data_IF_237193226339
#
_entry.id   IF_237193226339
#
_cell.length_a   1.000
_cell.length_b   1.000
_cell.length_c   1.000
_cell.angle_alpha   90.00
_cell.angle_beta   90.00
_cell.angle_gamma   90.00
#
_symmetry.space_group_name_H-M   'P 1'
#
loop_
_entity.id
_entity.type
_entity.pdbx_description
1 polymer ?
#
# COMPACT_ATOMS: atom_id res chain seq x y z
N UNK A 1 36.76 -12.59 24.88
CA UNK A 1 35.50 -11.69 24.07
C UNK A 1 34.89 -12.59 22.74
N UNK A 2 34.12 -13.13 22.78
CA UNK A 2 33.52 -13.33 21.33
C UNK A 2 33.30 -12.19 20.65
N UNK A 3 33.99 -12.52 19.54
CA UNK A 3 33.47 -11.75 18.33
C UNK A 3 32.33 -11.03 17.78
N UNK A 4 31.81 -9.85 18.25
CA UNK A 4 30.68 -9.17 17.98
C UNK A 4 30.31 -9.68 16.54
N UNK A 5 28.97 -10.55 16.43
CA UNK A 5 28.55 -11.01 15.16
C UNK A 5 27.83 -9.84 14.54
N UNK A 6 29.01 -9.87 13.44
CA UNK A 6 28.81 -8.71 12.06
C UNK A 6 27.02 -8.51 11.99
N UNK A 7 26.52 -7.30 12.12
CA UNK A 7 24.98 -7.59 11.99
C UNK A 7 24.35 -7.71 10.31
N UNK A 8 25.74 -7.27 9.22
CA UNK A 8 25.31 -7.12 7.82
C UNK A 8 26.83 -8.05 7.19
N UNK A 9 26.71 -9.32 6.43
CA UNK A 9 27.90 -9.81 6.29
C UNK A 9 28.72 -9.08 5.15
N UNK A 10 28.10 -8.26 4.58
CA UNK A 10 29.08 -7.67 4.03
C UNK A 10 29.45 -6.08 3.77
N UNK A 11 30.39 -5.10 3.87
CA UNK A 11 30.78 -3.59 3.54
C UNK A 11 30.15 -3.01 2.84
N UNK A 12 30.27 -3.68 1.64
CA UNK A 12 29.66 -3.02 0.02
C UNK A 12 28.50 -3.90 -0.46
N UNK A 13 27.43 -3.26 -1.14
CA UNK A 13 26.45 -4.16 -1.95
C UNK A 13 26.02 -3.17 -3.50
N UNK A 14 25.90 -3.84 -4.55
CA UNK A 14 25.74 -3.38 -5.82
C UNK A 14 24.45 -2.38 -5.53
N UNK A 15 23.13 -3.22 -5.02
CA UNK A 15 21.75 -2.06 -4.85
C UNK A 15 21.65 -1.95 -2.91
N UNK A 16 21.46 -0.65 -2.93
CA UNK A 16 20.57 -0.92 -1.34
C UNK A 16 19.15 -0.32 -1.71
N UNK A 17 18.45 -1.14 -1.04
CA UNK A 17 16.71 -0.90 -1.01
C UNK A 17 16.37 -0.11 0.22
N UNK A 18 16.25 1.08 0.18
CA UNK A 18 15.69 1.58 1.82
C UNK A 18 13.92 1.57 1.73
N UNK A 19 13.20 0.68 2.60
CA UNK A 19 11.60 0.27 2.36
C UNK A 19 11.86 -0.95 2.08
N UNK A 20 11.23 -1.78 2.65
CA UNK A 20 10.80 -3.53 2.44
C UNK A 20 9.23 -3.79 2.20
N UNK A 21 8.64 -2.79 1.68
CA UNK A 21 7.31 -2.96 1.34
C UNK A 21 7.19 -3.36 -0.14
N UNK A 22 5.83 -3.62 -0.39
CA UNK A 22 5.66 -4.01 -1.95
C UNK A 22 6.57 -3.67 -2.99
N UNK A 23 6.61 -2.06 -3.21
CA UNK A 23 7.76 -1.57 -4.30
C UNK A 23 8.85 -2.22 -3.23
N UNK A 24 9.60 -2.02 -2.87
CA UNK A 24 10.81 -2.07 -2.24
C UNK A 24 10.87 -3.77 -2.76
N UNK A 25 10.32 -4.63 -2.13
CA UNK A 25 10.40 -6.09 -2.72
C UNK A 25 10.63 -6.59 -3.81
N UNK A 26 9.97 -6.19 -5.01
CA UNK A 26 9.42 -6.05 -5.98
C UNK A 26 11.37 -5.45 -6.75
N UNK A 27 11.31 -4.30 -6.31
CA UNK A 27 12.64 -3.59 -6.87
C UNK A 27 14.18 -4.96 -6.23
N UNK A 28 13.57 -5.06 -4.99
CA UNK A 28 15.10 -5.92 -4.75
C UNK A 28 15.02 -7.35 -5.16
N UNK A 29 13.75 -7.90 -5.59
CA UNK A 29 13.96 -9.53 -6.66
C UNK A 29 14.16 -8.91 -7.39
N UNK A 30 13.60 -8.12 -8.40
CA UNK A 30 14.55 -7.43 -9.90
C UNK A 30 15.53 -7.26 -10.04
N UNK A 31 16.17 -6.56 -9.13
CA UNK A 31 18.14 -6.42 -9.09
C UNK A 31 18.74 -7.78 -8.87
N UNK A 32 18.56 -8.38 -7.76
CA UNK A 32 18.50 -9.77 -7.34
C UNK A 32 18.21 -10.58 -8.71
N UNK A 33 17.48 -11.02 -9.60
CA UNK A 33 17.38 -11.48 -10.64
C UNK A 33 18.29 -11.08 -11.88
N UNK A 34 18.89 -9.83 -11.78
CA UNK A 34 19.77 -9.37 -12.88
C UNK A 34 20.99 -9.86 -12.05
N UNK A 35 21.42 -10.75 -11.17
CA UNK A 35 22.52 -10.56 -10.79
C UNK A 35 23.61 -10.01 -9.27
N UNK A 36 22.63 -8.32 -9.19
CA UNK A 36 23.04 -7.39 -7.88
C UNK A 36 23.34 -8.29 -6.80
N UNK A 37 23.88 -8.31 -6.19
CA UNK A 37 24.32 -8.20 -4.60
C UNK A 37 23.69 -6.98 -3.77
N UNK A 38 22.40 -7.43 -3.48
CA UNK A 38 21.23 -6.58 -2.63
C UNK A 38 21.07 -6.47 -0.92
N UNK A 39 20.70 -5.40 -0.63
CA UNK A 39 20.65 -5.39 0.61
C UNK A 39 19.45 -4.10 0.86
N UNK A 40 18.45 -5.02 1.26
CA UNK A 40 16.90 -4.34 2.10
C UNK A 40 17.17 -4.03 3.23
N UNK A 41 16.78 -2.68 3.72
CA UNK A 41 16.64 -2.53 4.76
C UNK A 41 14.96 -1.70 5.31
N UNK A 42 14.27 -2.16 6.67
CA UNK A 42 12.93 -1.88 6.77
C UNK A 42 12.97 -1.10 7.79
N UNK A 43 12.36 0.15 8.60
CA UNK A 43 12.30 0.48 9.01
C UNK A 43 11.71 -0.57 10.49
N UNK A 44 10.66 -1.43 10.18
CA UNK A 44 10.33 -2.63 10.91
C UNK A 44 11.13 -3.92 10.66
N UNK A 45 9.56 -4.97 10.10
CA UNK A 45 9.62 -6.25 9.98
C UNK A 45 9.42 -6.37 8.85
N UNK A 46 9.09 -5.05 7.69
CA UNK A 46 9.43 -5.22 6.10
C UNK A 46 7.59 -5.45 6.12
N UNK A 47 7.52 -4.81 4.63
CA UNK A 47 5.61 -5.16 4.37
C UNK A 47 5.45 -3.89 4.28
N UNK A 48 5.09 -2.65 5.08
CA UNK A 48 4.87 -1.79 5.18
C UNK A 48 3.43 -1.44 5.11
N UNK A 49 2.82 -0.93 4.18
CA UNK A 49 1.20 -0.90 3.97
C UNK A 49 0.73 -1.82 3.21
N UNK A 50 1.46 -2.47 2.48
CA UNK A 50 1.20 -3.55 1.74
C UNK A 50 0.78 -4.83 2.24
N UNK A 51 1.64 -5.15 3.39
CA UNK A 51 1.13 -6.15 4.34
C UNK A 51 -0.20 -6.29 5.13
N UNK A 52 -0.37 -5.10 5.35
CA UNK A 52 -1.78 -4.23 6.24
C UNK A 52 -2.74 -4.21 5.28
N UNK A 53 -2.65 -3.88 3.93
CA UNK A 53 -3.94 -3.80 3.21
C UNK A 53 -5.04 -5.05 2.83
N UNK A 54 -5.35 -4.87 2.22
CA UNK A 54 -6.34 -5.98 1.43
C UNK A 54 -5.67 -6.80 0.46
N UNK A 55 -4.22 -6.87 -0.29
CA UNK A 55 -4.15 -7.74 -0.61
C UNK A 55 -4.53 -7.45 -2.47
N UNK A 56 -5.07 -6.31 -2.82
CA UNK A 56 -5.65 -6.38 -3.90
C UNK A 56 -4.69 -5.55 -4.58
N UNK A 57 -4.40 -6.32 -6.33
CA UNK A 57 -3.67 -5.50 -7.15
C UNK A 57 -4.15 -5.12 -8.07
N UNK A 58 -4.34 -4.21 -8.71
CA UNK A 58 -4.96 -3.41 -9.75
C UNK A 58 -4.10 -4.13 -11.34
N UNK A 59 -5.18 -4.48 -11.44
CA UNK A 59 -4.24 -4.82 -13.00
C UNK A 59 -5.60 -4.84 -14.12
N UNK A 60 -5.09 -5.25 -15.41
CA UNK A 60 -5.76 -5.47 -16.63
C UNK A 60 -5.29 -5.92 -17.45
N UNK A 61 -6.18 -5.16 -19.30
CA UNK A 61 -5.45 -5.42 -20.40
C UNK A 61 -5.68 -6.56 -20.75
N UNK A 62 -6.02 -7.76 -20.26
CA UNK A 62 -6.09 -9.19 -20.67
C UNK A 62 -5.34 -9.96 -19.98
N UNK A 63 -5.34 -9.71 -18.72
CA UNK A 63 -4.56 -11.16 -17.17
C UNK A 63 -5.08 -12.43 -18.00
N UNK A 64 -3.98 -13.07 -17.20
CA UNK A 64 -4.75 -14.52 -17.33
C UNK A 64 -5.84 -14.83 -16.19
N UNK A 65 -5.89 -14.31 -15.20
CA UNK A 65 -6.96 -14.39 -14.37
C UNK A 65 -8.31 -13.74 -15.11
N UNK A 66 -8.16 -12.62 -15.98
CA UNK A 66 -9.73 -12.35 -16.41
C UNK A 66 -9.89 -12.87 -17.75
N UNK A 67 -9.26 -13.80 -18.15
CA UNK A 67 -9.20 -14.66 -19.63
C UNK A 67 -9.74 -15.63 -18.64
N UNK A 68 -9.23 -16.47 -17.75
CA UNK A 68 -10.10 -17.88 -16.95
C UNK A 68 -11.48 -17.43 -16.34
N UNK A 69 -11.12 -16.35 -16.19
CA UNK A 69 -12.82 -15.86 -15.48
C UNK A 69 -13.86 -15.16 -16.79
N UNK A 70 -14.06 -15.09 -17.90
CA UNK A 70 -14.64 -14.62 -19.14
C UNK A 70 -14.34 -13.54 -18.96
N UNK A 71 -13.92 -12.30 -18.18
CA UNK A 71 -13.59 -10.97 -18.89
C UNK A 71 -12.78 -10.54 -19.45
N UNK A 72 -13.86 -10.21 -20.79
CA UNK A 72 -12.89 -8.86 -21.70
C UNK A 72 -12.50 -8.07 -21.48
N UNK A 73 -11.32 -7.60 -21.53
CA UNK A 73 -10.37 -6.12 -21.01
C UNK A 73 -9.08 -6.11 -22.50
N UNK A 74 -9.08 -5.18 -22.47
CA UNK A 74 -7.96 -4.57 -23.48
C UNK A 74 -7.10 -3.15 -23.03
N UNK A 75 -5.50 -3.14 -23.36
CA UNK A 75 -4.89 -2.47 -22.74
C UNK A 75 -5.48 -0.84 -22.77
N UNK A 76 -6.00 -1.02 -24.30
CA UNK A 76 -6.50 0.16 -24.36
C UNK A 76 -7.88 0.83 -23.71
N UNK A 77 -9.11 -0.16 -23.33
CA UNK A 77 -10.10 -0.22 -22.62
C UNK A 77 -10.08 0.36 -21.40
N UNK A 78 -8.29 -0.38 -20.51
CA UNK A 78 -7.78 0.20 -19.50
C UNK A 78 -7.57 1.26 -19.19
N UNK A 79 -6.83 1.86 -20.52
CA UNK A 79 -6.03 3.17 -20.39
C UNK A 79 -7.21 4.34 -20.33
N UNK A 80 -7.80 3.90 -21.35
CA UNK A 80 -9.57 4.75 -21.17
C UNK A 80 -9.89 4.98 -19.90
N UNK A 81 -10.13 4.00 -19.05
CA UNK A 81 -10.54 4.12 -17.73
C UNK A 81 -9.73 4.63 -16.40
N UNK A 82 -8.51 4.20 -16.76
CA UNK A 82 -6.98 4.36 -15.61
C UNK A 82 -7.29 6.56 -16.08
N UNK A 83 -7.37 6.80 -17.73
CA UNK A 83 -7.10 8.42 -17.78
C UNK A 83 -8.07 8.83 -17.08
N UNK A 84 -9.21 8.86 -16.78
CA UNK A 84 -10.19 9.26 -15.97
C UNK A 84 -9.91 9.10 -14.45
N UNK A 85 -9.36 8.03 -14.10
CA UNK A 85 -9.36 8.29 -12.50
C UNK A 85 -7.83 8.80 -12.47
N UNK A 86 -6.93 9.06 -13.12
CA UNK A 86 -5.61 9.75 -13.09
C UNK A 86 -5.93 11.12 -13.02
N UNK A 87 -6.34 12.14 -14.04
CA UNK A 87 -6.70 13.46 -13.83
C UNK A 87 -5.68 14.53 -13.98
N UNK A 88 -5.24 13.53 -14.73
CA UNK A 88 -3.21 14.20 -15.51
C UNK A 88 -2.65 14.32 -14.05
N UNK A 89 -2.39 13.63 -13.22
CA UNK A 89 -1.81 13.52 -12.03
C UNK A 89 -0.46 12.74 -12.54
N UNK A 90 -0.72 11.68 -13.62
CA UNK A 90 0.22 10.91 -14.51
C UNK A 90 0.14 10.95 -15.72
N UNK A 91 1.54 10.84 -16.55
CA UNK A 91 0.98 11.39 -18.16
C UNK A 91 0.45 9.80 -18.33
N UNK A 92 0.16 10.53 -20.08
CA UNK A 92 -0.43 9.60 -20.73
C UNK A 92 0.51 8.63 -21.16
N UNK A 93 1.76 8.50 -21.09
CA UNK A 93 2.83 7.42 -21.38
C UNK A 93 3.30 7.00 -19.96
N UNK A 94 3.29 7.47 -19.35
CA UNK A 94 3.40 6.37 -18.08
C UNK A 94 1.81 5.46 -17.79
N UNK A 95 1.20 6.14 -17.87
CA UNK A 95 -0.37 5.31 -17.97
C UNK A 95 -0.74 4.64 -19.04
N UNK A 96 -0.34 4.50 -19.72
CA UNK A 96 -0.05 3.72 -20.80
C UNK A 96 0.77 2.40 -20.81
N UNK A 97 2.45 2.74 -20.68
CA UNK A 97 2.95 1.86 -19.96
C UNK A 97 2.44 0.93 -18.69
N UNK A 98 2.34 1.47 -17.78
CA UNK A 98 1.32 0.85 -17.15
C UNK A 98 0.17 -0.32 -17.48
N UNK A 99 -0.35 0.06 -18.40
CA UNK A 99 -1.11 -0.46 -18.86
C UNK A 99 -1.15 -2.08 -19.68
N UNK A 100 -0.18 -1.54 -20.75
CA UNK A 100 0.45 -2.70 -21.64
C UNK A 100 1.34 -3.72 -21.04
N UNK A 101 2.02 -3.24 -19.63
CA UNK A 101 2.55 -4.34 -18.79
C UNK A 101 1.30 -5.01 -17.69
N UNK A 102 0.78 -4.43 -17.55
CA UNK A 102 -0.10 -4.85 -16.54
C UNK A 102 -0.45 -6.00 -16.66
N UNK A 103 -0.74 -7.29 -17.55
CA UNK A 103 -0.89 -8.47 -17.80
C UNK A 103 0.26 -9.37 -17.60
N UNK A 104 1.59 -8.65 -17.92
CA UNK A 104 3.14 -9.33 -16.99
C UNK A 104 3.31 -8.91 -16.00
N UNK A 105 2.68 -8.07 -15.48
CA UNK A 105 2.74 -7.74 -13.50
C UNK A 105 2.02 -9.28 -13.00
N UNK A 106 0.86 -9.41 -13.31
CA UNK A 106 0.12 -10.39 -12.65
C UNK A 106 1.13 -11.58 -13.16
N UNK A 107 1.77 -11.99 -13.91
CA UNK A 107 2.44 -13.14 -14.32
C UNK A 107 3.90 -13.20 -13.46
N UNK A 108 3.98 -12.24 -13.42
CA UNK A 108 5.64 -12.17 -12.30
C UNK A 108 5.14 -12.30 -11.07
N UNK A 109 4.08 -11.45 -10.79
CA UNK A 109 3.67 -12.10 -9.21
C UNK A 109 3.41 -13.81 -8.97
N UNK A 110 2.71 -14.15 -9.91
CA UNK A 110 2.49 -15.80 -9.53
C UNK A 110 4.16 -16.31 -9.83
N UNK A 111 4.65 -16.07 -10.45
CA UNK A 111 6.41 -16.48 -10.77
C UNK A 111 6.84 -15.89 -9.41
N UNK A 112 6.65 -15.02 -8.63
CA UNK A 112 7.28 -14.85 -7.43
C UNK A 112 6.47 -15.38 -6.59
N UNK A 113 5.22 -16.28 -6.33
CA UNK A 113 4.52 -17.18 -5.34
C UNK A 113 3.45 -16.52 -5.00
N UNK A 114 2.63 -15.23 -5.52
CA UNK A 114 1.81 -14.81 -5.05
C UNK A 114 0.48 -15.69 -5.67
N UNK A 115 -0.35 -16.10 -4.90
CA UNK A 115 -1.16 -17.04 -5.21
C UNK A 115 -2.44 -15.88 -5.70
N UNK A 116 -3.39 -15.80 -7.00
CA UNK A 116 -4.33 -15.52 -7.65
C UNK A 116 -5.93 -16.67 -7.78
N UNK A 117 -6.92 -16.07 -7.96
CA UNK A 117 -7.81 -16.89 -8.61
C UNK A 117 -9.14 -16.16 -9.27
N UNK A 118 -9.68 -17.10 -10.43
CA UNK A 118 -10.58 -16.09 -10.83
C UNK A 118 -11.71 -16.49 -10.80
N UNK A 119 -11.78 -16.60 -9.28
CA UNK A 119 -13.69 -16.20 -8.70
C UNK A 119 -14.06 -14.75 -9.05
N UNK A 120 -14.82 -14.44 -10.56
CA UNK A 120 -15.56 -13.02 -10.45
C UNK A 120 -16.85 -13.05 -9.76
N UNK A 121 -16.62 -11.81 -8.61
CA UNK A 121 -17.81 -11.43 -7.84
C UNK A 121 -19.04 -10.46 -8.81
N UNK A 122 -19.77 -11.39 -8.37
CA UNK A 122 -21.01 -10.68 -9.12
C UNK A 122 -21.83 -9.85 -9.01
N UNK A 123 -21.51 -8.66 -7.62
CA UNK A 123 -22.14 -7.41 -6.81
C UNK A 123 -20.62 -6.57 -6.87
N UNK A 124 -21.40 -5.39 -6.27
CA UNK A 124 -20.47 -4.28 -6.25
C UNK A 124 -19.94 -4.27 -4.87
N UNK A 125 -18.46 -4.54 -4.35
CA UNK A 125 -18.50 -4.78 -3.33
C UNK A 125 -17.02 -4.21 -3.69
N UNK A 126 -16.39 -3.22 -2.18
CA UNK A 126 -15.04 -2.93 -1.88
C UNK A 126 -13.82 -3.79 -1.28
N UNK A 127 -14.42 -4.63 -0.67
CA UNK A 127 -13.67 -6.07 -0.56
C UNK A 127 -14.79 -7.37 -0.23
N UNK A 128 -14.56 -8.02 -1.46
CA UNK A 128 -15.06 -9.63 -1.46
C UNK A 128 -14.93 -10.11 -0.66
N UNK A 129 -16.14 -11.24 0.08
CA UNK A 129 -15.87 -12.48 0.81
C UNK A 129 -14.86 -13.12 0.26
N UNK A 130 -14.38 -14.86 1.02
CA UNK A 130 -13.48 -15.85 0.58
C UNK A 130 -13.92 -16.33 -0.18
N UNK A 131 -15.14 -16.04 -1.22
CA UNK A 131 -15.72 -16.73 -2.58
C UNK A 131 -15.06 -16.12 -3.60
N UNK A 132 -14.98 -14.87 -3.83
CA UNK A 132 -14.26 -14.11 -5.12
C UNK A 132 -13.00 -13.25 -4.72
N UNK A 133 -12.11 -13.60 -6.30
CA UNK A 133 -10.89 -12.93 -5.72
C UNK A 133 -10.87 -12.36 -7.47
N UNK A 134 -11.41 -11.92 -8.02
CA UNK A 134 -11.42 -11.01 -9.16
C UNK A 134 -13.05 -10.27 -8.84
N UNK A 135 -12.74 -8.98 -8.93
CA UNK A 135 -13.53 -7.76 -8.89
C UNK A 135 -13.76 -6.98 -9.78
N UNK A 136 -14.57 -6.04 -9.71
CA UNK A 136 -14.54 -4.21 -10.16
C UNK A 136 -14.39 -3.62 -9.10
N UNK A 137 -13.22 -3.48 -8.77
CA UNK A 137 -12.08 -2.72 -7.57
C UNK A 137 -12.56 -1.07 -7.59
N UNK A 138 -12.78 -0.50 -8.24
CA UNK A 138 -12.85 0.75 -8.80
C UNK A 138 -14.06 1.50 -9.19
N UNK A 139 -13.84 2.16 -9.64
CA UNK A 139 -15.21 2.93 -10.84
C UNK A 139 -15.17 2.29 -12.41
N UNK A 140 -15.09 1.13 -12.45
CA UNK A 140 -15.42 0.89 -13.72
C UNK A 140 -17.31 0.74 -14.25
N UNK A 141 -17.84 0.46 -13.32
CA UNK A 141 -19.50 0.23 -13.76
C UNK A 141 -19.99 1.72 -13.54
N UNK A 142 -19.70 2.61 -12.58
CA UNK A 142 -19.81 3.67 -12.67
C UNK A 142 -20.06 4.80 -13.63
N UNK A 143 -20.95 6.01 -13.41
CA UNK A 143 -21.04 6.94 -14.35
C UNK A 143 -20.49 8.24 -13.85
N UNK A 144 -19.11 8.83 -14.65
CA UNK A 144 -19.15 8.90 -15.96
C UNK A 144 -18.39 7.68 -16.32
N UNK A 145 -17.35 7.03 -15.75
CA UNK A 145 -16.72 6.05 -16.31
C UNK A 145 -17.10 5.09 -17.32
N UNK A 146 -18.36 4.60 -16.84
CA UNK A 146 -18.51 3.33 -17.99
C UNK A 146 -19.00 4.10 -19.36
N UNK A 147 -19.16 5.46 -19.88
CA UNK A 147 -18.97 6.00 -20.99
C UNK A 147 -17.67 5.76 -21.94
N UNK A 148 -16.84 6.21 -20.73
CA UNK A 148 -15.67 5.98 -21.28
C UNK A 148 -14.85 4.66 -21.82
N UNK A 149 -15.19 3.68 -21.44
CA UNK A 149 -14.48 2.15 -21.18
C UNK A 149 -15.09 1.71 -20.60
N UNK A 150 -15.39 0.43 -21.52
CA UNK A 150 -16.28 -1.15 -21.03
C UNK A 150 -16.05 -1.47 -19.73
N UNK A 151 -16.71 -1.57 -18.63
CA UNK A 151 -16.47 -2.26 -17.78
C UNK A 151 -15.46 -3.49 -17.36
N UNK A 152 -14.89 -3.40 -16.71
CA UNK A 152 -14.14 -4.85 -17.22
C UNK A 152 -13.76 -4.76 -15.24
N UNK A 153 -13.56 -5.88 -14.70
CA UNK A 153 -13.01 -6.31 -13.20
C UNK A 153 -11.42 -6.51 -13.36
N UNK A 154 -11.16 -5.66 -12.73
CA UNK A 154 -9.61 -5.33 -12.80
C UNK A 154 -8.96 -5.49 -11.08
N UNK A 155 -9.98 -5.57 -9.82
CA UNK A 155 -9.28 -5.84 -8.74
C UNK A 155 -8.93 -7.67 -8.72
N UNK A 156 -7.65 -7.47 -8.64
CA UNK A 156 -6.86 -9.08 -8.46
C UNK A 156 -6.72 -9.20 -7.19
N UNK A 157 -7.60 -9.57 -5.89
CA UNK A 157 -7.81 -10.40 -4.54
C UNK A 157 -6.11 -11.23 -4.74
N UNK A 158 -5.22 -11.17 -3.64
CA UNK A 158 -4.45 -12.10 -3.61
C UNK A 158 -5.11 -13.49 -2.47
N UNK A 159 -5.15 -14.73 -3.52
CA UNK A 159 -5.88 -15.56 -2.66
C UNK A 159 -5.64 -15.81 -0.90
N UNK A 160 -6.61 -15.83 -0.11
CA UNK A 160 -6.21 -15.72 1.02
C UNK A 160 -7.64 -15.68 1.90
N UNK A 161 -7.79 -16.34 2.92
CA UNK A 161 -8.85 -16.40 3.74
C UNK A 161 -9.16 -15.05 4.74
N UNK A 162 -10.24 -14.29 4.74
CA UNK A 162 -10.29 -13.02 5.52
C UNK A 162 -9.39 -12.09 4.94
N UNK A 163 -9.28 -11.15 5.62
CA UNK A 163 -8.56 -10.36 5.69
C UNK A 163 -6.43 -10.37 5.24
N UNK A 164 -6.25 -11.40 5.56
CA UNK A 164 -4.74 -12.06 5.03
C UNK A 164 -4.21 -11.71 3.71
N UNK A 165 -4.77 -11.28 3.09
CA UNK A 165 -4.08 -10.93 1.59
C UNK A 165 -3.51 -10.22 1.11
N UNK A 166 -3.41 -8.76 2.06
CA UNK A 166 -1.82 -8.63 2.21
C UNK A 166 -0.89 -9.10 2.37
N UNK A 167 -1.22 -9.57 3.78
CA UNK A 167 0.06 -10.56 4.44
C UNK A 167 0.89 -11.73 3.40
N UNK A 168 -0.12 -12.09 2.91
CA UNK A 168 0.03 -13.39 2.00
C UNK A 168 0.87 -12.37 0.76
N UNK A 169 0.04 -11.16 0.10
CA UNK A 169 1.09 -11.00 -0.96
C UNK A 169 2.39 -10.86 -0.51
N UNK A 170 2.65 -9.97 0.39
CA UNK A 170 4.05 -9.37 1.03
C UNK A 170 4.45 -10.89 1.03
N UNK A 171 4.39 -12.07 2.11
CA UNK A 171 5.13 -12.74 2.06
C UNK A 171 5.61 -13.81 1.16
N UNK A 172 4.80 -13.86 0.07
CA UNK A 172 5.09 -14.38 -1.19
C UNK A 172 6.41 -13.66 -1.95
N UNK A 173 6.58 -11.91 -1.75
CA UNK A 173 7.07 -11.23 -2.26
C UNK A 173 8.69 -11.70 -1.59
N UNK A 174 8.41 -11.53 0.04
CA UNK A 174 9.64 -11.17 0.91
C UNK A 174 10.50 -13.09 0.31
N UNK A 175 9.27 -14.18 0.90
CA UNK A 175 10.33 -15.30 0.58
C UNK A 175 10.77 -15.88 -0.70
N UNK A 176 10.54 -14.72 -1.90
CA UNK A 176 11.31 -14.96 -3.46
C UNK A 176 12.19 -14.06 -3.05
N UNK A 177 12.46 -12.83 -2.55
CA UNK A 177 13.69 -12.16 -2.61
C UNK A 177 14.47 -12.80 -1.60
N UNK A 178 14.54 -13.63 -0.64
CA UNK A 178 15.24 -14.26 -0.18
C UNK A 178 15.70 -16.11 -0.39
N UNK A 179 14.93 -16.37 -1.29
CA UNK A 179 15.48 -17.56 -2.22
C UNK A 179 16.45 -16.66 -3.16
N UNK A 180 16.18 -15.73 -3.81
CA UNK A 180 17.17 -15.17 -4.46
C UNK A 180 18.24 -14.36 -4.09
N UNK A 181 19.30 -14.71 -2.78
CA UNK A 181 19.87 -13.93 -2.07
C UNK A 181 19.78 -12.56 -1.26
N UNK A 182 18.79 -11.83 -1.63
CA UNK A 182 18.42 -10.60 -0.80
C UNK A 182 18.94 -10.84 0.37
N UNK A 183 19.95 -9.76 1.12
CA UNK A 183 20.07 -9.79 2.08
C UNK A 183 19.41 -8.56 2.67
N UNK A 184 18.35 -9.22 3.94
CA UNK A 184 17.31 -8.48 4.60
C UNK A 184 17.71 -8.44 5.97
N UNK A 185 17.37 -6.92 6.41
CA UNK A 185 17.98 -6.04 7.56
C UNK A 185 16.42 -5.35 8.27
N UNK A 186 15.56 -6.22 9.26
CA UNK A 186 14.33 -5.64 9.50
C UNK A 186 15.23 -4.81 10.88
N UNK A 187 14.28 -3.40 11.54
CA UNK A 187 14.56 -2.99 12.21
C UNK A 187 15.65 -1.78 12.43
N UNK A 188 16.07 -1.61 10.81
CA UNK A 188 16.91 -0.81 10.29
C UNK A 188 16.67 0.74 9.94
N UNK A 189 16.59 1.80 10.54
CA UNK A 189 16.40 3.14 10.43
C UNK A 189 17.52 3.57 9.29
N UNK A 190 17.51 4.06 8.24
CA UNK A 190 17.93 5.23 7.34
C UNK A 190 17.99 6.50 7.63
N UNK A 191 18.99 7.14 8.05
CA UNK A 191 19.16 8.35 8.33
C UNK A 191 19.37 9.33 7.34
N UNK A 192 20.91 8.71 6.59
CA UNK A 192 21.75 9.76 5.52
C UNK A 192 21.45 8.70 4.12
N UNK A 193 21.92 9.65 3.28
CA UNK A 193 22.40 9.15 2.23
C UNK A 193 24.01 9.25 2.36
N UNK A 194 24.84 8.44 1.71
CA UNK A 194 26.40 8.95 1.64
C UNK A 194 26.66 9.59 0.10
N UNK A 195 26.93 10.35 0.25
CA UNK A 195 27.50 11.31 -1.13
C UNK A 195 28.89 11.44 -1.73
N UNK A 196 29.29 11.15 -2.80
CA UNK A 196 30.80 11.58 -2.99
C UNK A 196 30.27 12.68 -4.24
N UNK A 197 30.54 13.82 -3.73
CA UNK A 197 30.38 15.06 -4.82
C UNK A 197 28.78 14.86 -5.20
N UNK A 198 28.18 14.43 -6.33
CA UNK A 198 27.05 14.30 -6.85
C UNK A 198 26.37 13.11 -6.65
N UNK A 199 27.23 12.16 -6.65
CA UNK A 199 26.53 10.81 -6.30
C UNK A 199 26.55 10.29 -5.27
N UNK A 200 25.46 9.60 -5.07
CA UNK A 200 25.30 8.77 -3.66
C UNK A 200 26.07 7.21 -4.21
N UNK A 201 26.49 7.25 -3.00
CA UNK A 201 27.92 6.03 -2.67
C UNK A 201 27.70 4.84 -2.03
N UNK A 202 26.28 5.07 -0.66
CA UNK A 202 25.94 4.41 -0.02
C UNK A 202 24.88 5.31 1.20
N UNK A 203 24.66 4.33 2.22
CA UNK A 203 23.16 5.09 3.00
C UNK A 203 24.12 4.31 4.29
N UNK A 204 24.01 5.49 5.30
CA UNK A 204 23.49 5.42 7.22
C UNK A 204 22.33 4.50 7.53
N UNK A 205 22.93 4.21 8.69
CA UNK A 205 21.45 3.97 9.15
C UNK A 205 22.07 3.49 10.21
N UNK A 206 21.07 3.22 11.15
CA UNK A 206 21.01 2.74 12.43
C UNK A 206 20.01 1.52 12.95
N UNK A 207 20.63 0.50 13.20
CA UNK A 207 19.98 -0.65 13.66
C UNK A 207 20.42 -0.81 15.17
N UNK A 208 19.51 -2.36 15.59
CA UNK A 208 19.54 -3.01 16.66
C UNK A 208 20.73 -4.06 16.46
N UNK A 209 21.79 -3.61 17.05
CA UNK A 209 22.74 -4.95 16.96
C UNK A 209 22.84 -5.73 18.19
N UNK A 210 21.64 -6.53 19.12
CA UNK A 210 21.45 -7.19 19.75
C UNK A 210 20.00 -7.94 19.67
N UNK A 211 20.25 -8.84 19.40
CA UNK A 211 19.64 -10.25 18.88
C UNK A 211 17.97 -9.91 19.80
N UNK A 212 18.54 -9.87 21.23
CA UNK A 212 17.20 -10.49 22.40
C UNK A 212 16.44 -8.72 22.66
N UNK A 213 17.26 -7.21 22.18
CA UNK A 213 16.72 -6.25 21.93
C UNK A 213 16.00 -6.63 20.70
N UNK A 214 16.51 -7.21 19.30
CA UNK A 214 15.38 -7.16 18.30
C UNK A 214 14.23 -7.93 18.76
N UNK A 215 14.14 -9.17 19.00
CA UNK A 215 12.96 -10.19 19.13
C UNK A 215 12.45 -9.10 20.26
N UNK A 216 12.67 -8.52 21.30
CA UNK A 216 11.95 -7.74 22.13
C UNK A 216 10.88 -6.45 20.98
N UNK A 217 12.17 -5.95 20.89
CA UNK A 217 11.46 -4.48 19.73
C UNK A 217 10.16 -5.68 18.82
N UNK A 218 10.20 -6.93 18.23
CA UNK A 218 9.50 -7.54 17.29
C UNK A 218 8.39 -7.96 18.15
N UNK A 219 8.40 -8.28 19.27
CA UNK A 219 7.56 -8.75 20.16
C UNK A 219 6.22 -8.17 20.49
N UNK A 220 6.76 -7.32 20.97
CA UNK A 220 6.22 -5.53 21.15
C UNK A 220 5.16 -4.73 20.29
N UNK A 221 6.10 -4.69 18.97
CA UNK A 221 5.59 -3.98 17.92
C UNK A 221 4.42 -4.92 17.32
N UNK A 222 4.75 -6.73 17.33
CA UNK A 222 3.44 -7.88 17.03
C UNK A 222 2.76 -7.85 17.79
N UNK A 223 2.70 -7.29 19.26
CA UNK A 223 1.45 -7.93 20.30
C UNK A 223 0.53 -6.11 20.27
N UNK A 224 1.35 -5.03 19.89
CA UNK A 224 0.58 -4.13 19.85
C UNK A 224 -0.12 -3.75 18.47
N UNK A 225 0.54 -4.28 17.12
CA UNK A 225 -0.32 -4.12 15.97
C UNK A 225 -1.66 -3.89 15.94
N UNK A 226 -1.94 -5.14 16.45
CA UNK A 226 -3.21 -5.79 16.52
C UNK A 226 -4.15 -5.11 17.47
N UNK A 227 -3.75 -4.37 18.81
CA UNK A 227 -4.44 -3.60 19.58
C UNK A 227 -4.69 -2.30 19.48
N UNK A 228 -3.71 -2.03 19.09
CA UNK A 228 -3.12 -0.52 19.06
C UNK A 228 -4.10 0.32 18.50
N UNK A 229 -4.43 -0.14 17.37
CA UNK A 229 -5.39 0.32 16.26
C UNK A 229 -6.84 0.81 16.84
N UNK A 230 -7.18 -1.04 17.77
CA UNK A 230 -8.67 -0.95 17.97
C UNK A 230 -8.63 0.47 19.87
N UNK A 231 -7.53 0.16 20.50
CA UNK A 231 -7.27 1.33 21.55
C UNK A 231 -5.52 1.67 21.72
N UNK A 232 -5.96 3.07 20.81
CA UNK A 232 -4.22 3.88 20.64
C UNK A 232 -4.05 4.71 21.86
N UNK A 233 -4.61 5.27 22.83
CA UNK A 233 -4.41 5.79 24.02
C UNK A 233 -3.73 4.77 25.15
N UNK A 234 -4.68 3.57 25.46
CA UNK A 234 -4.06 2.56 25.94
C UNK A 234 -3.26 1.34 25.85
N UNK A 235 -2.93 1.20 24.45
CA UNK A 235 -1.92 0.84 24.17
C UNK A 235 -1.06 0.71 22.96
N UNK A 236 -1.30 1.40 22.32
CA UNK A 236 -0.67 2.32 20.99
C UNK A 236 0.65 3.26 21.30
N UNK A 237 0.20 3.92 22.03
CA UNK A 237 1.06 5.05 22.75
C UNK A 237 1.88 4.50 23.55
N UNK A 238 1.60 3.75 24.58
CA UNK A 238 2.72 3.14 25.97
C UNK A 238 3.19 2.15 25.23
N UNK A 239 3.03 1.12 24.32
CA UNK A 239 3.52 0.58 23.57
C UNK A 239 4.95 1.72 22.14
N UNK A 240 4.36 2.36 21.44
CA UNK A 240 5.85 3.27 20.83
C UNK A 240 6.55 3.33 21.88
N UNK A 241 5.97 4.16 23.46
CA UNK A 241 7.14 4.54 24.05
C UNK A 241 8.25 3.20 24.50
N UNK A 242 7.54 1.87 24.59
CA UNK A 242 8.87 1.03 25.14
C UNK A 242 9.46 0.86 23.52
N UNK A 243 8.83 0.49 22.77
CA UNK A 243 9.87 0.16 21.35
C UNK A 243 10.56 1.04 21.28
N UNK A 244 10.38 2.85 21.41
CA UNK A 244 11.48 3.68 21.18
C UNK A 244 11.98 3.84 22.20
N UNK A 245 11.87 3.25 23.83
CA UNK A 245 12.97 3.29 24.89
C UNK A 245 13.97 1.85 24.84
N UNK A 246 13.54 0.70 24.01
CA UNK A 246 14.68 -0.57 23.14
C UNK A 246 15.37 -0.25 22.52
N UNK A 247 14.83 0.89 21.52
CA UNK A 247 15.81 1.79 20.42
C UNK A 247 16.82 2.34 20.99
N UNK A 248 16.14 3.29 21.65
CA UNK A 248 17.59 4.54 21.60
C UNK A 248 18.40 3.45 23.18
N UNK A 249 18.18 1.93 23.71
CA UNK A 249 18.86 1.91 24.58
C UNK A 249 20.05 0.29 23.62
N UNK A 250 19.50 0.33 22.74
CA UNK A 250 20.31 -0.95 21.82
C UNK A 250 20.51 -0.53 20.48
N UNK A 251 20.60 0.87 19.85
CA UNK A 251 21.08 1.68 18.53
C UNK A 251 22.38 1.63 18.54
N UNK A 252 22.79 0.98 17.18
CA UNK A 252 24.13 1.33 16.59
C UNK A 252 24.03 2.07 15.41
N UNK A 253 24.92 3.04 15.21
CA UNK A 253 25.21 3.41 13.93
C UNK A 253 26.19 3.08 12.89
N UNK A 254 25.64 2.59 11.85
CA UNK A 254 26.50 2.11 10.19
C UNK A 254 26.24 2.64 8.91
N UNK A 255 27.64 2.14 8.38
CA UNK A 255 27.38 2.78 7.13
C UNK A 255 27.50 1.78 6.04
N UNK A 256 27.23 1.98 4.80
CA UNK A 256 26.91 0.65 4.06
C UNK A 256 27.15 1.92 2.55
N UNK A 257 28.00 1.27 2.23
CA UNK A 257 28.71 1.62 -0.01
C UNK A 257 27.60 0.80 -0.44
N UNK A 258 27.14 1.37 -2.03
CA UNK A 258 26.24 0.79 -3.01
C UNK A 258 26.96 1.51 -4.16
N UNK A 259 26.54 1.21 -5.43
CA UNK A 259 26.49 1.73 -6.56
C UNK A 259 25.17 2.34 -6.77
N UNK A 260 23.86 1.86 -6.37
CA UNK A 260 22.86 2.49 -6.67
C UNK A 260 21.94 2.30 -5.07
N UNK A 261 21.15 3.27 -4.81
CA UNK A 261 20.46 3.56 -3.89
C UNK A 261 18.64 3.38 -4.47
N UNK A 262 17.89 2.63 -4.18
CA UNK A 262 15.96 2.52 -4.49
C UNK A 262 15.20 3.10 -3.10
N UNK A 263 14.62 3.97 -3.29
CA UNK A 263 14.20 4.70 -2.35
C UNK A 263 12.32 4.34 -2.58
N UNK A 264 12.20 3.38 -1.43
CA UNK A 264 10.70 2.33 -1.51
C UNK A 264 10.13 2.48 -0.20
N UNK A 265 10.18 3.83 0.73
CA UNK A 265 9.99 4.18 2.02
C UNK A 265 8.66 4.85 2.32
N UNK A 266 7.65 4.54 1.42
CA UNK A 266 6.40 4.58 1.64
C UNK A 266 6.08 6.63 1.46
N UNK A 267 5.04 6.77 1.75
CA UNK A 267 4.21 8.33 1.57
C UNK A 267 5.04 9.09 2.90
N UNK A 268 3.79 9.88 3.21
CA UNK A 268 3.77 10.83 4.50
C UNK A 268 2.82 11.35 5.38
N UNK A 269 1.86 10.02 5.08
CA UNK A 269 0.46 10.08 5.15
C UNK A 269 0.24 10.40 7.31
N UNK A 270 1.99 10.20 7.76
CA UNK A 270 1.78 9.86 9.85
C UNK A 270 2.93 11.15 9.44
N UNK A 271 2.97 11.86 8.43
CA UNK A 271 3.70 13.24 9.34
C UNK A 271 2.85 14.14 9.06
N UNK A 272 2.66 14.46 10.74
CA UNK A 272 1.19 15.47 10.65
C UNK A 272 1.43 17.26 10.31
N UNK A 273 3.37 17.35 10.57
CA UNK A 273 3.26 19.05 10.37
C UNK A 273 3.29 18.96 8.35
N UNK A 274 3.87 17.66 7.92
CA UNK A 274 3.25 18.00 6.12
C UNK A 274 2.24 17.24 5.59
N UNK A 275 1.08 16.93 6.67
CA UNK A 275 -0.18 16.87 5.80
C UNK A 275 -0.83 18.15 6.28
N UNK A 276 -0.43 18.99 7.36
CA UNK A 276 -1.61 20.30 7.74
C UNK A 276 -0.82 21.02 6.19
N UNK A 277 0.49 21.04 5.99
CA UNK A 277 1.33 21.93 5.16
C UNK A 277 0.62 21.79 3.84
N UNK A 278 0.52 20.98 2.88
CA UNK A 278 0.52 20.22 2.11
C UNK A 278 -0.60 19.68 1.73
N UNK A 279 -1.65 18.83 2.37
CA UNK A 279 -2.85 18.38 1.89
C UNK A 279 -4.11 19.13 2.22
N UNK A 280 -4.47 20.13 2.98
CA UNK A 280 -5.35 20.49 3.25
C UNK A 280 -6.30 19.80 4.24
N UNK A 281 -7.83 19.77 3.56
CA UNK A 281 -8.53 18.61 4.47
C UNK A 281 -8.44 17.52 4.69
N UNK A 282 -7.59 16.97 4.26
CA UNK A 282 -6.91 15.60 4.23
C UNK A 282 -5.87 15.50 5.80
N UNK A 283 -5.42 16.75 6.32
CA UNK A 283 -4.63 16.78 7.28
C UNK A 283 -5.70 16.32 8.64
N UNK A 284 -7.32 16.34 8.45
CA UNK A 284 -7.84 16.17 9.39
C UNK A 284 -8.55 14.89 9.95
N UNK A 285 -7.93 13.84 9.03
CA UNK A 285 -8.63 12.38 8.57
C UNK A 285 -7.67 11.25 9.29
N UNK A 286 -7.82 10.31 9.92
CA UNK A 286 -7.28 9.44 10.28
C UNK A 286 -6.32 8.38 9.26
N UNK A 287 -4.78 8.62 10.01
CA UNK A 287 -3.79 8.50 8.19
C UNK A 287 -4.35 6.84 8.19
N UNK A 288 -4.27 6.25 7.31
CA UNK A 288 -3.94 5.07 6.95
C UNK A 288 -2.59 4.57 5.90
N UNK A 289 -1.96 3.69 6.29
CA UNK A 289 -0.81 2.86 6.13
C UNK A 289 -0.53 2.70 7.68
N UNK A 290 1.30 2.63 7.82
CA UNK A 290 2.04 2.44 8.79
C UNK A 290 2.65 3.78 9.68
N UNK A 291 3.33 3.62 10.67
CA UNK A 291 3.97 5.29 11.48
C UNK A 291 5.44 5.10 10.36
N UNK A 292 5.62 4.41 9.51
CA UNK A 292 6.63 4.69 8.10
C UNK A 292 6.76 5.49 7.20
N UNK A 293 5.02 5.38 7.13
CA UNK A 293 5.10 6.26 6.13
C UNK A 293 4.77 8.25 6.42
N UNK A 294 6.12 8.16 6.94
CA UNK A 294 6.33 9.63 7.47
C UNK A 294 7.67 10.51 6.59
N UNK A 295 7.48 10.13 5.39
CA UNK A 295 8.19 11.29 4.61
C UNK A 295 9.51 11.07 4.23
N UNK A 296 10.58 10.33 4.78
CA UNK A 296 11.81 9.47 5.33
C UNK A 296 11.98 9.90 3.92
N UNK A 297 11.73 8.99 3.16
CA UNK A 297 12.02 8.59 1.56
C UNK A 297 12.46 9.59 0.75
N UNK A 298 11.33 10.63 1.01
CA UNK A 298 11.35 11.92 0.30
C UNK A 298 12.34 12.61 0.47
N UNK A 299 12.41 13.26 1.71
CA UNK A 299 13.27 13.52 2.44
C UNK A 299 15.05 13.12 2.13
N UNK A 300 15.07 11.80 1.87
CA UNK A 300 16.39 11.22 1.81
C UNK A 300 16.39 11.87 -0.11
N UNK A 301 15.93 11.69 -0.87
CA UNK A 301 15.60 12.23 -2.15
C UNK A 301 16.03 13.60 -2.47
N UNK A 302 15.52 14.17 -1.52
CA UNK A 302 16.01 15.81 -1.44
C UNK A 302 16.88 15.98 -1.19
N UNK A 303 17.93 15.29 -0.07
CA UNK A 303 19.39 15.70 0.05
C UNK A 303 20.09 15.09 -1.20
N UNK A 304 19.77 14.41 -1.76
CA UNK A 304 20.16 14.00 -3.14
C UNK A 304 20.06 15.42 -4.16
N UNK A 305 19.71 16.20 -4.09
CA UNK A 305 19.17 17.04 -5.12
C UNK A 305 17.86 16.76 -5.87
N UNK A 306 16.82 15.37 -5.31
CA UNK A 306 15.93 15.71 -5.95
C UNK A 306 14.45 16.59 -5.49
N UNK A 307 13.81 16.79 -7.13
CA UNK A 307 12.87 17.89 -6.40
C UNK A 307 11.95 16.81 -6.15
N UNK A 308 10.53 17.55 -5.29
CA UNK A 308 9.11 17.27 -5.20
C UNK A 308 8.02 17.74 -6.11
N UNK A 309 7.25 17.07 -6.18
CA UNK A 309 5.94 17.37 -7.00
C UNK A 309 4.61 17.11 -6.14
N UNK A 310 3.12 17.63 -6.61
CA UNK A 310 2.25 17.38 -6.53
C UNK A 310 2.08 16.50 -4.92
N UNK A 311 2.62 17.50 -3.79
CA UNK A 311 2.73 16.68 -2.56
C UNK A 311 1.40 17.52 -1.61
N UNK A 312 0.40 17.96 -2.86
CA UNK A 312 -1.17 18.22 -2.35
C UNK A 312 -1.78 17.39 -2.60
N UNK A 313 -1.44 16.10 -3.40
CA UNK A 313 -2.09 15.05 -3.52
C UNK A 313 -2.41 14.01 -2.74
N UNK A 314 -3.81 14.23 -2.08
CA UNK A 314 -4.13 13.56 -1.03
C UNK A 314 -5.28 12.41 -1.48
N UNK A 315 -5.31 11.31 -0.79
CA UNK A 315 -6.99 10.62 -0.82
C UNK A 315 -7.59 9.81 0.44
N UNK A 316 -8.66 10.10 0.51
CA UNK A 316 -9.65 9.50 1.64
C UNK A 316 -9.94 8.01 1.09
N UNK A 317 -10.30 7.39 2.20
CA UNK A 317 -11.45 5.83 1.60
C UNK A 317 -12.67 6.18 2.71
N UNK A 318 -13.76 5.85 2.19
CA UNK A 318 -14.95 5.41 2.87
C UNK A 318 -16.02 4.83 1.79
N UNK A 319 -16.26 3.68 2.42
CA UNK A 319 -16.81 2.53 1.53
C UNK A 319 -18.38 2.68 1.99
N UNK A 320 -19.30 2.78 0.99
CA UNK A 320 -20.63 2.51 1.15
C UNK A 320 -21.08 1.11 1.40
N UNK A 321 -20.11 0.74 0.44
CA UNK A 321 -20.27 -1.18 -0.02
C UNK A 321 -18.97 -1.50 0.66
N UNK A 322 -19.39 -2.89 1.21
CA UNK A 322 -20.70 -3.38 1.44
C UNK A 322 -21.40 -2.94 2.43
N UNK A 323 -23.02 -4.16 2.57
CA UNK A 323 -23.58 -4.40 1.52
C UNK A 323 -23.49 -3.84 -0.13
N UNK A 324 -24.06 -3.88 -1.08
CA UNK A 324 -24.98 -3.84 -2.32
C UNK A 324 -26.10 -2.64 -2.27
N UNK A 325 -26.63 -3.04 -1.04
CA UNK A 325 -28.08 -2.45 -1.04
C UNK A 325 -27.94 -0.62 -0.41
N UNK A 326 -26.79 -0.89 -0.30
CA UNK A 326 -26.30 0.64 0.65
C UNK A 326 -26.00 1.87 -0.36
N UNK A 327 -25.75 1.15 -2.11
CA UNK A 327 -25.74 1.99 -2.68
C UNK A 327 -26.67 2.28 -3.77
N UNK A 328 -28.12 1.98 -3.14
CA UNK A 328 -29.65 2.30 -3.80
C UNK A 328 -29.58 3.32 -2.73
N UNK A 329 -29.13 3.69 -1.78
CA UNK A 329 -29.30 4.83 -1.14
C UNK A 329 -28.96 5.86 -1.31
N UNK A 330 -29.19 7.78 -0.70
CA UNK A 330 -28.84 8.71 -1.03
C UNK A 330 -27.47 9.24 0.09
N UNK A 331 -26.12 9.56 0.23
CA UNK A 331 -25.44 9.94 0.61
C UNK A 331 -25.65 11.62 0.42
N UNK A 332 -25.91 12.20 2.13
CA UNK A 332 -26.42 13.25 1.83
C UNK A 332 -25.12 14.40 2.96
N UNK A 333 -24.65 15.64 2.47
CA UNK A 333 -23.67 16.40 2.85
C UNK A 333 -24.62 17.15 4.55
N UNK A 334 -23.53 17.60 5.36
CA UNK A 334 -23.98 18.28 6.07
C UNK A 334 -25.14 19.92 5.81
N UNK A 335 -24.60 20.14 3.86
CA UNK A 335 -26.01 21.36 3.84
C UNK A 335 -27.14 20.66 3.37
N UNK A 336 -27.50 19.43 3.18
CA UNK A 336 -28.83 18.83 2.72
C UNK A 336 -28.42 18.49 1.64
N UNK A 337 -27.44 18.69 0.23
CA UNK A 337 -27.24 18.11 -1.07
C UNK A 337 -26.72 16.74 -1.04
N UNK A 338 -26.71 16.20 -1.93
CA UNK A 338 -26.50 14.71 -2.62
C UNK A 338 -24.94 14.96 -2.67
N UNK A 339 -23.65 14.03 -2.19
CA UNK A 339 -22.24 14.06 -2.07
C UNK A 339 -22.25 13.84 -3.51
N UNK A 340 -22.05 12.25 -4.36
CA UNK A 340 -22.04 11.89 -5.31
C UNK A 340 -22.74 10.74 -5.47
N UNK A 341 -22.24 10.30 -6.97
CA UNK A 341 -23.09 9.10 -7.04
C UNK A 341 -22.37 8.08 -5.99
N UNK A 342 -23.53 6.91 -5.47
CA UNK A 342 -23.03 5.85 -4.00
C UNK A 342 -22.74 4.65 -4.59
N UNK A 343 -22.09 4.73 -6.32
CA UNK A 343 -21.92 3.81 -6.77
C UNK A 343 -20.60 3.94 -6.99
N UNK A 344 -19.54 5.00 -6.60
CA UNK A 344 -18.36 5.52 -7.01
C UNK A 344 -17.70 4.70 -6.12
N UNK A 345 -16.16 4.29 -6.67
CA UNK A 345 -15.06 3.78 -5.30
C UNK A 345 -15.07 4.56 -4.41
N UNK A 346 -14.82 3.94 -3.28
CA UNK A 346 -14.70 4.58 -2.03
C UNK A 346 -13.52 5.37 -1.60
N UNK A 347 -13.05 5.63 -2.40
CA UNK A 347 -12.22 6.76 -2.49
C UNK A 347 -12.40 7.82 -3.49
N UNK A 348 -12.83 7.39 -4.39
CA UNK A 348 -13.34 8.75 -5.27
C UNK A 348 -14.55 9.39 -4.56
N UNK A 349 -15.60 8.82 -3.93
CA UNK A 349 -16.50 9.30 -2.85
C UNK A 349 -16.46 9.68 -1.40
N UNK A 350 -15.62 9.19 -1.14
CA UNK A 350 -14.61 9.89 0.71
C UNK A 350 -14.11 11.44 -0.45
N UNK A 351 -13.21 11.30 -1.13
CA UNK A 351 -12.65 12.70 -1.41
C UNK A 351 -13.78 13.66 -2.01
N UNK A 352 -14.83 13.15 -2.48
CA UNK A 352 -15.46 14.53 -2.44
C UNK A 352 -16.29 15.12 -1.23
N UNK A 353 -16.77 13.74 -0.28
CA UNK A 353 -17.28 13.82 1.69
C UNK A 353 -16.19 15.33 1.66
N UNK A 354 -15.03 14.82 1.79
CA UNK A 354 -13.48 15.65 2.44
C UNK A 354 -13.57 16.90 1.96
N UNK A 355 -13.77 16.97 1.13
CA UNK A 355 -13.13 18.55 -0.26
C UNK A 355 -14.53 19.83 -0.01
N UNK A 356 -15.68 18.82 -0.21
CA UNK A 356 -16.94 19.95 -0.20
C UNK A 356 -18.13 19.91 1.32
N UNK A 357 -17.25 18.34 1.63
CA UNK A 357 -18.48 18.08 3.31
C UNK A 357 -17.49 18.20 4.72
N UNK A 358 -16.01 18.39 4.77
CA UNK A 358 -15.33 18.58 5.55
C UNK A 358 -15.71 17.00 6.57
N UNK A 359 -15.67 15.84 5.80
CA UNK A 359 -15.98 14.77 5.79
C UNK A 359 -17.31 14.44 6.53
N UNK A 360 -17.83 14.82 6.69
CA UNK A 360 -19.77 14.79 7.70
C UNK A 360 -20.87 14.46 6.51
N UNK A 361 -21.03 13.49 6.50
CA UNK A 361 -21.98 13.09 5.75
C UNK A 361 -22.82 11.92 6.15
N UNK A 362 -23.90 11.86 5.79
CA UNK A 362 -24.67 10.41 6.04
C UNK A 362 -25.71 10.08 5.37
N UNK A 363 -25.60 8.72 5.36
CA UNK A 363 -26.36 7.73 4.25
C UNK A 363 -28.16 7.77 4.60
N UNK A 364 -28.83 7.39 3.76
CA UNK A 364 -30.21 7.87 3.91
C UNK A 364 -30.89 6.66 3.46
N UNK A 365 -31.04 5.73 3.51
CA UNK A 365 -31.94 4.60 3.05
C UNK A 365 -33.15 4.93 4.10
N UNK A 366 -34.13 4.13 2.86
CA UNK A 366 -35.72 3.71 3.34
C UNK A 366 -36.06 2.48 3.74
N UNK A 367 -37.09 1.79 4.37
CA UNK A 367 -36.83 1.25 5.20
C UNK A 367 -36.88 -0.48 4.22
N UNK A 368 -36.90 -0.82 2.79
CA UNK A 368 -36.99 -1.88 2.70
C UNK A 368 -35.44 -2.14 1.74
N UNK A 369 -34.82 -0.74 1.45
CA UNK A 369 -33.18 -0.66 1.45
C UNK A 369 -32.68 -1.29 2.75
N UNK A 370 -32.67 -1.11 3.21
CA UNK A 370 -32.37 -1.64 4.75
C UNK A 370 -32.55 -3.01 5.83
N UNK A 371 -33.64 -3.04 5.05
CA UNK A 371 -34.34 -4.61 5.19
C UNK A 371 -33.43 -5.95 4.00
N UNK A 372 -33.26 -4.73 2.93
CA UNK A 372 -32.28 -5.98 1.77
C UNK A 372 -31.30 -5.63 2.22
N UNK A 373 -30.30 -5.11 3.11
CA UNK A 373 -29.28 -4.78 3.26
C UNK A 373 -28.50 -6.20 4.32
N UNK A 374 -29.59 -5.87 5.23
CA UNK A 374 -29.75 -6.93 6.18
C UNK A 374 -29.44 -8.16 6.15
N UNK A 375 -30.22 -8.68 4.84
CA UNK A 375 -29.99 -9.94 4.23
C UNK A 375 -28.51 -10.22 3.29
N UNK A 376 -28.36 -9.34 2.71
CA UNK A 376 -26.98 -9.05 2.20
C UNK A 376 -25.93 -9.12 3.09
N UNK A 377 -25.62 -8.69 4.12
CA UNK A 377 -24.27 -8.98 5.13
C UNK A 377 -23.88 -9.95 5.09
N UNK A 378 -24.34 -10.98 5.61
CA UNK A 378 -23.98 -12.51 5.62
C UNK A 378 -23.81 -13.27 4.62
N UNK A 379 -23.46 -12.73 3.48
CA UNK A 379 -23.07 -13.05 1.67
C UNK A 379 -22.04 -12.29 1.65
N UNK A 380 -22.06 -11.05 1.93
CA UNK A 380 -21.41 -9.98 1.01
C UNK A 380 -19.82 -9.18 2.07
N UNK A 381 -20.24 -9.16 3.19
CA UNK A 381 -19.09 -8.68 4.37
C UNK A 381 -18.44 -9.93 4.59
N UNK A 382 -17.35 -9.74 5.31
CA UNK A 382 -15.84 -10.51 5.49
C UNK A 382 -16.47 -10.53 7.51
#
# INVERSE_FOLDING_TARGET
MSPKKKLIPDDSFDVVVVGFGGAGAAAAIEAADNGAHVLALDLSIGGGATRLSGGIVYAGGGTSIQQEAGVEDSVENMFNYIKQEAKGVVSDETLREFCEQSPGMIEWLKENGVPFNASLCPYKASYPTDKHYLYYSGNEKAYPYNEHAKPAARGHRTHASGLKSGKVLFKALHDSAMQKGVTFLPVARVTDLVMDGNKVVGVKFSALNNEKLQKLHWVVTKLTAKMGNFFPDYIGRPADKLTDAIWRAGKEDYVVHCDSVILAAGGFAYNTSWMEKYTGPYAKITPLGTGGDNGKGIMLGQSAGGAIAQMDKATSWRFISPPEAFIEGVSVGTNGHRVANEDLYGATHSNYMVREYGANCRLVLDHDQWIKALKQVPSQSQ
#
